data_IF_530893271737
#
_entry.id   IF_530893271737
#
_cell.length_a   1.000
_cell.length_b   1.000
_cell.length_c   1.000
_cell.angle_alpha   90.00
_cell.angle_beta   90.00
_cell.angle_gamma   90.00
#
_symmetry.space_group_name_H-M   'P 1'
#
loop_
_entity.id
_entity.type
_entity.pdbx_description
1 polymer ?
#
# COMPACT_ATOMS: atom_id res chain seq x y z
N UNK A 1 -7.19 15.26 2.55
CA UNK A 1 -6.77 13.78 2.09
C UNK A 1 -7.77 12.58 3.04
N UNK A 2 -9.27 12.56 2.36
CA UNK A 2 -10.04 11.45 2.80
C UNK A 2 -10.05 10.45 1.82
N UNK A 3 -9.57 9.55 2.17
CA UNK A 3 -9.96 8.12 1.38
C UNK A 3 -8.75 7.36 0.79
N UNK A 4 -7.77 7.63 1.34
CA UNK A 4 -6.44 6.43 1.40
C UNK A 4 -6.27 5.72 2.42
N UNK A 5 -6.37 4.48 2.44
CA UNK A 5 -5.97 3.25 3.45
C UNK A 5 -5.02 3.49 3.92
N UNK A 6 -4.11 3.39 3.15
CA UNK A 6 -2.52 3.69 3.73
C UNK A 6 -2.12 4.66 3.02
N UNK A 7 -0.98 5.60 3.64
CA UNK A 7 -0.01 6.47 2.91
C UNK A 7 0.98 6.09 3.60
N UNK A 8 2.15 6.41 3.00
CA UNK A 8 3.70 6.43 3.17
C UNK A 8 4.95 6.74 2.09
N UNK A 9 5.30 8.18 2.92
CA UNK A 9 6.35 8.29 1.78
C UNK A 9 8.21 8.48 2.50
N UNK A 10 8.87 8.46 1.49
CA UNK A 10 9.98 7.80 1.52
C UNK A 10 11.40 8.34 0.93
N UNK A 11 12.84 8.37 1.40
CA UNK A 11 13.73 8.47 0.35
C UNK A 11 14.59 7.28 0.16
N UNK A 12 14.45 6.91 -1.12
CA UNK A 12 15.44 5.68 -1.74
C UNK A 12 16.34 6.25 -2.50
N UNK A 13 17.54 5.91 -1.79
CA UNK A 13 19.14 6.29 -2.36
C UNK A 13 19.18 8.00 -2.21
N UNK A 14 19.19 8.19 -3.94
CA UNK A 14 18.61 9.72 -4.44
C UNK A 14 17.41 10.60 -5.08
N UNK A 15 16.68 9.10 -4.86
CA UNK A 15 15.37 8.78 -4.79
C UNK A 15 14.46 9.30 -4.04
N UNK A 16 12.93 9.55 -4.30
CA UNK A 16 12.18 9.47 -3.29
C UNK A 16 10.69 8.44 -4.14
N UNK A 17 9.90 7.76 -3.05
CA UNK A 17 8.88 6.68 -2.88
C UNK A 17 7.79 7.12 -2.01
N UNK A 18 6.30 7.09 -2.83
CA UNK A 18 5.69 7.75 -2.28
C UNK A 18 4.45 6.80 -2.36
N UNK A 19 4.07 5.22 -1.66
CA UNK A 19 3.06 4.82 -1.85
C UNK A 19 1.88 4.48 -0.76
N UNK A 20 0.71 5.08 -1.63
CA UNK A 20 -0.70 4.94 -1.29
C UNK A 20 -1.39 3.92 -1.54
N UNK A 21 -2.60 3.48 -0.86
CA UNK A 21 -3.23 2.55 -1.17
C UNK A 21 -4.26 3.12 -1.11
N UNK A 22 -5.42 3.45 -1.95
CA UNK A 22 -6.82 3.72 -2.04
C UNK A 22 -8.13 3.14 -1.41
N UNK A 23 -9.04 2.87 -0.56
CA UNK A 23 -9.65 2.29 -0.47
C UNK A 23 -10.58 1.74 -1.63
N UNK A 24 -10.63 0.40 -1.40
CA UNK A 24 -11.20 -0.56 -2.38
C UNK A 24 -12.91 -0.19 -2.92
N UNK A 25 -13.51 -0.10 -3.63
CA UNK A 25 -15.01 0.54 -3.84
C UNK A 25 -15.89 -1.09 -3.58
N UNK A 26 -17.06 -1.08 -3.03
CA UNK A 26 -17.85 -1.97 -3.18
C UNK A 26 -17.85 -2.05 -4.54
N UNK A 27 -17.60 -3.67 -4.61
CA UNK A 27 -18.25 -4.58 -5.29
C UNK A 27 -19.53 -4.73 -6.08
N UNK A 28 -20.27 -4.98 -5.29
CA UNK A 28 -22.02 -4.50 -4.90
C UNK A 28 -21.79 -3.51 -5.21
N UNK A 29 -21.89 -1.88 -4.83
CA UNK A 29 -22.49 -1.14 -5.25
C UNK A 29 -22.08 -0.07 -6.50
N UNK A 30 -20.33 -0.04 -6.06
CA UNK A 30 -19.50 1.00 -6.77
C UNK A 30 -19.82 2.26 -6.21
N UNK A 31 -20.44 2.69 -5.39
CA UNK A 31 -20.92 3.73 -4.50
C UNK A 31 -20.09 4.26 -3.39
N UNK A 32 -20.02 3.21 -2.45
CA UNK A 32 -19.64 3.46 -1.74
C UNK A 32 -18.01 2.84 -1.42
N UNK A 33 -16.98 3.71 -0.46
CA UNK A 33 -15.69 2.87 0.04
C UNK A 33 -15.95 1.70 1.06
N UNK A 34 -15.39 0.55 0.85
CA UNK A 34 -15.47 -0.33 2.19
C UNK A 34 -14.49 0.01 3.25
N UNK A 35 -14.96 -0.16 4.48
CA UNK A 35 -14.52 0.40 5.60
C UNK A 35 -14.30 -0.85 6.52
N UNK A 36 -13.73 -0.51 7.66
CA UNK A 36 -13.45 -1.40 8.98
C UNK A 36 -15.05 -1.19 9.13
N UNK A 37 -15.88 -2.02 9.27
CA UNK A 37 -17.18 -1.80 10.37
C UNK A 37 -17.14 -1.08 11.45
N UNK A 38 -18.64 -0.37 11.74
CA UNK A 38 -18.55 0.71 12.52
C UNK A 38 -19.11 -0.29 13.82
N UNK A 39 -18.75 -0.12 14.89
CA UNK A 39 -19.57 -0.59 16.23
C UNK A 39 -20.67 0.25 16.15
N UNK A 40 -21.42 -0.69 17.10
CA UNK A 40 -22.71 0.23 17.66
C UNK A 40 -22.09 1.49 18.75
N UNK A 41 -21.21 1.70 18.79
CA UNK A 41 -20.49 2.68 19.59
C UNK A 41 -19.96 3.75 18.63
N UNK A 42 -20.23 3.98 17.18
CA UNK A 42 -19.50 4.89 16.53
C UNK A 42 -18.16 4.85 15.93
N UNK A 43 -17.95 3.82 16.21
CA UNK A 43 -16.32 3.35 16.64
C UNK A 43 -15.60 2.53 15.22
N UNK A 44 -14.64 2.77 14.73
CA UNK A 44 -14.26 1.18 13.45
C UNK A 44 -13.95 0.05 14.09
N UNK A 45 -14.12 -1.04 13.89
CA UNK A 45 -14.24 -2.02 14.82
C UNK A 45 -12.29 -2.81 13.97
N UNK A 46 -11.36 -2.32 15.26
CA UNK A 46 -10.06 -2.49 14.24
C UNK A 46 -9.86 -3.92 14.58
N UNK A 47 -10.63 -4.79 15.02
CA UNK A 47 -10.45 -6.38 15.45
C UNK A 47 -11.35 -7.05 14.35
N UNK A 48 -12.14 -6.20 13.39
CA UNK A 48 -12.67 -7.24 12.46
C UNK A 48 -11.97 -7.53 11.42
N UNK A 49 -11.92 -8.61 10.87
CA UNK A 49 -10.97 -9.27 10.32
C UNK A 49 -11.77 -9.26 8.52
N UNK A 50 -12.66 -8.66 8.43
CA UNK A 50 -13.52 -7.90 7.46
C UNK A 50 -13.52 -6.49 6.99
N UNK A 51 -14.28 -5.84 6.00
CA UNK A 51 -14.72 -4.69 5.58
C UNK A 51 -16.11 -4.64 5.07
N UNK A 52 -17.10 -3.64 5.82
CA UNK A 52 -18.06 -3.47 5.41
C UNK A 52 -18.67 -1.81 4.53
N UNK A 53 -19.13 -2.03 3.85
CA UNK A 53 -19.12 -0.67 2.81
C UNK A 53 -20.52 -0.43 3.56
N UNK A 54 -20.33 1.38 3.61
CA UNK A 54 -21.40 1.80 4.35
C UNK A 54 -23.06 2.06 3.62
N UNK A 55 -22.78 2.34 2.28
CA UNK A 55 -23.37 2.23 1.66
C UNK A 55 -24.88 0.80 1.10
N UNK A 56 -24.06 -0.37 0.39
CA UNK A 56 -24.55 -1.47 0.46
C UNK A 56 -24.80 -2.39 1.54
N UNK A 57 -23.98 -2.29 2.56
CA UNK A 57 -23.69 -3.21 3.98
C UNK A 57 -22.66 -4.84 3.34
N UNK A 58 -22.52 -4.38 2.18
CA UNK A 58 -21.45 -5.62 1.54
C UNK A 58 -20.21 -5.79 2.39
N UNK A 59 -19.92 -6.84 3.02
CA UNK A 59 -18.88 -7.56 3.56
C UNK A 59 -17.82 -8.10 3.11
N UNK A 60 -16.70 -7.52 2.52
CA UNK A 60 -15.53 -8.28 2.27
C UNK A 60 -14.49 -8.67 2.82
N UNK A 61 -13.84 -9.96 2.80
CA UNK A 61 -12.47 -9.99 3.79
C UNK A 61 -11.46 -9.68 3.76
N UNK A 62 -10.04 -9.27 4.89
CA UNK A 62 -8.94 -9.01 4.79
C UNK A 62 -8.41 -10.10 3.42
N UNK A 63 -8.87 -10.87 2.97
CA UNK A 63 -7.84 -12.11 2.09
C UNK A 63 -8.06 -11.38 0.42
N UNK A 64 -10.07 -11.67 1.32
CA UNK A 64 -10.26 -10.75 -0.80
C UNK A 64 -9.62 -9.56 -1.06
N UNK A 65 -9.62 -8.62 -0.04
CA UNK A 65 -9.28 -7.52 -0.42
C UNK A 65 -7.90 -7.21 -0.80
N UNK A 66 -7.42 -8.37 0.01
CA UNK A 66 -5.50 -7.82 0.13
C UNK A 66 -5.47 -8.29 -1.58
N UNK A 67 -6.25 -9.06 -2.13
CA UNK A 67 -5.70 -9.85 -3.64
C UNK A 67 -6.46 -8.29 -4.20
N UNK A 68 -7.25 -7.72 -4.21
CA UNK A 68 -8.02 -6.57 -4.82
C UNK A 68 -7.26 -5.20 -4.46
N UNK A 69 -6.39 -5.31 -3.69
CA UNK A 69 -5.75 -4.21 -3.01
C UNK A 69 -4.89 -3.43 -4.29
N UNK A 70 -4.78 -2.58 -4.80
CA UNK A 70 -3.88 -1.99 -5.61
C UNK A 70 -2.85 -0.86 -4.94
N UNK A 71 -1.60 -0.38 -4.67
CA UNK A 71 -1.16 0.36 -4.19
C UNK A 71 -0.52 1.21 -4.95
N UNK A 72 -0.32 1.88 -5.27
CA UNK A 72 -0.30 3.45 -6.09
C UNK A 72 1.19 3.83 -5.87
N UNK A 73 2.21 3.89 -6.22
CA UNK A 73 3.60 4.24 -5.91
C UNK A 73 4.08 5.52 -7.00
N UNK A 74 4.04 6.66 -6.49
CA UNK A 74 5.00 7.66 -7.08
C UNK A 74 6.32 7.51 -6.91
N UNK A 75 7.14 7.34 -7.46
CA UNK A 75 8.25 7.33 -7.37
C UNK A 75 9.53 8.08 -8.37
N UNK A 76 10.52 8.32 -7.60
CA UNK A 76 11.73 9.14 -9.02
C UNK A 76 13.13 8.22 -8.39
N UNK A 77 13.41 7.39 -9.70
CA UNK A 77 14.25 6.31 -9.57
C UNK A 77 15.68 6.91 -9.24
N UNK A 78 16.49 6.41 -7.87
CA UNK A 78 17.81 7.12 -7.83
C UNK A 78 18.68 6.66 -8.65
N UNK A 79 18.97 6.18 -9.74
CA UNK A 79 19.39 6.00 -10.76
C UNK A 79 19.54 6.63 -12.11
N UNK A 80 18.28 6.85 -12.44
CA UNK A 80 18.07 7.86 -13.83
C UNK A 80 17.13 8.83 -13.31
N UNK A 81 17.28 8.81 -12.40
CA UNK A 81 16.30 10.39 -11.23
C UNK A 81 14.90 10.58 -12.28
N UNK A 82 14.46 9.63 -13.04
CA UNK A 82 12.98 9.59 -13.64
C UNK A 82 12.30 9.48 -12.78
N UNK A 83 11.08 10.51 -13.10
CA UNK A 83 9.42 10.41 -11.80
C UNK A 83 8.97 10.16 -12.55
N UNK A 84 8.18 8.46 -12.04
CA UNK A 84 7.21 8.07 -12.62
C UNK A 84 5.97 7.48 -11.73
N UNK A 85 4.69 7.18 -11.95
CA UNK A 85 4.12 6.39 -11.12
C UNK A 85 4.33 5.33 -11.75
N UNK A 86 4.00 3.83 -10.77
CA UNK A 86 3.45 2.54 -10.90
C UNK A 86 2.56 1.85 -9.91
N UNK A 87 1.65 0.98 -9.92
CA UNK A 87 0.92 0.65 -9.09
C UNK A 87 0.76 -1.11 -8.96
N UNK A 88 0.97 -1.48 -8.37
CA UNK A 88 1.84 -3.07 -7.18
C UNK A 88 0.13 -3.48 -6.64
N UNK A 89 0.18 -4.89 -6.58
CA UNK A 89 -0.69 -5.14 -5.49
C UNK A 89 -0.55 -4.96 -4.19
N UNK A 90 -1.01 -5.13 -3.41
CA UNK A 90 -0.68 -4.70 -1.75
C UNK A 90 -0.12 -5.98 -1.17
N UNK A 91 0.67 -6.66 -1.91
CA UNK A 91 1.73 -8.22 -1.45
C UNK A 91 3.01 -7.50 -1.06
N UNK A 92 3.16 -7.86 0.02
CA UNK A 92 4.67 -7.60 0.51
C UNK A 92 5.50 -8.79 0.21
N UNK A 93 6.44 -8.83 -0.46
CA UNK A 93 7.99 -9.58 -0.61
C UNK A 93 8.98 -9.18 0.24
N UNK A 94 9.39 -10.45 0.35
CA UNK A 94 10.98 -10.75 1.24
C UNK A 94 12.04 -9.79 0.48
N UNK A 95 12.08 -8.92 0.13
CA UNK A 95 13.38 -8.28 -0.49
C UNK A 95 14.79 -8.30 0.49
N UNK A 96 15.81 -8.87 0.48
CA UNK A 96 16.98 -8.93 0.84
C UNK A 96 16.46 -8.77 2.47
N UNK A 97 15.88 -10.05 2.84
CA UNK A 97 15.57 -9.63 4.58
C UNK A 97 13.92 -9.06 4.95
N UNK A 98 13.95 -8.03 4.43
CA UNK A 98 12.75 -7.10 4.78
C UNK A 98 11.60 -7.48 3.70
N UNK A 99 10.42 -7.16 4.55
CA UNK A 99 9.15 -7.35 3.73
C UNK A 99 9.01 -5.83 3.29
N UNK A 100 8.96 -5.96 1.69
CA UNK A 100 8.90 -4.68 0.60
C UNK A 100 7.99 -5.01 -0.46
N UNK A 101 7.44 -3.74 -1.02
CA UNK A 101 6.64 -3.73 -2.03
C UNK A 101 8.11 -3.45 -3.63
N UNK A 102 8.21 -3.93 -4.01
CA UNK A 102 9.17 -4.26 -5.01
C UNK A 102 8.54 -3.56 -6.26
N UNK A 103 8.70 -3.16 -7.03
CA UNK A 103 8.14 -2.51 -8.37
C UNK A 103 9.95 -2.05 -9.25
N UNK A 104 9.07 -2.42 -10.52
CA UNK A 104 10.24 -1.82 -11.19
C UNK A 104 10.08 -0.68 -12.56
N UNK A 105 11.19 0.34 -12.46
CA UNK A 105 11.28 1.55 -13.29
C UNK A 105 10.81 1.34 -14.59
N UNK A 106 9.98 1.74 -14.75
CA UNK A 106 9.48 2.05 -16.52
C UNK A 106 10.55 2.54 -17.31
N UNK A 107 11.45 3.20 -16.97
CA UNK A 107 12.45 3.76 -17.97
C UNK A 107 13.85 2.80 -18.06
N UNK A 108 14.44 2.61 -16.17
CA UNK A 108 15.52 2.14 -16.42
C UNK A 108 15.58 0.26 -16.27
N UNK A 109 14.33 -0.35 -15.52
CA UNK A 109 13.92 -1.41 -15.34
C UNK A 109 14.93 -1.91 -13.78
N UNK A 110 14.96 -0.47 -13.31
CA UNK A 110 15.82 -0.96 -12.01
C UNK A 110 14.50 -1.38 -10.82
N UNK A 111 14.88 -2.05 -9.98
CA UNK A 111 14.01 -2.71 -8.79
C UNK A 111 14.30 -2.04 -7.83
N UNK A 112 13.27 -1.13 -7.49
CA UNK A 112 12.96 -0.25 -6.49
C UNK A 112 12.40 -1.19 -5.36
N UNK A 113 12.88 -1.53 -4.06
CA UNK A 113 11.94 -2.03 -2.99
C UNK A 113 10.95 -0.43 -1.69
N UNK A 114 10.10 -0.96 -1.39
CA UNK A 114 9.35 0.21 -0.51
C UNK A 114 8.84 -0.67 0.74
N UNK A 115 9.70 -0.74 1.88
CA UNK A 115 9.72 -1.44 2.78
C UNK A 115 8.76 0.00 3.79
N UNK A 116 8.42 -0.81 4.66
CA UNK A 116 7.28 0.04 5.76
C UNK A 116 7.84 0.63 7.00
N UNK A 117 7.67 1.50 6.90
CA UNK A 117 7.91 2.30 8.38
C UNK A 117 9.20 1.66 9.45
N UNK A 118 10.26 1.10 9.77
CA UNK A 118 11.21 0.78 10.40
C UNK A 118 12.31 -0.07 9.80
N UNK A 119 12.42 -0.41 9.03
CA UNK A 119 13.98 -0.94 8.53
C UNK A 119 14.71 -0.10 7.44
N UNK A 120 15.43 0.07 7.20
CA UNK A 120 16.32 0.66 6.68
C UNK A 120 17.06 -0.48 5.55
N UNK A 121 16.98 -0.47 4.13
CA UNK A 121 17.20 -1.72 3.25
C UNK A 121 18.86 -1.39 3.51
N UNK A 122 19.86 -2.30 4.58
CA UNK A 122 21.69 -2.18 4.66
C UNK A 122 22.10 -1.11 5.71
N UNK A 123 21.38 -1.01 7.11
CA UNK A 123 23.03 -1.03 6.98
C UNK A 123 23.77 -2.34 7.78
N UNK A 124 24.34 -2.55 7.33
CA UNK A 124 25.05 -4.08 7.64
C UNK A 124 25.83 -3.67 8.84
N UNK A 125 24.80 -3.95 10.10
CA UNK A 125 25.53 -4.02 11.38
C UNK A 125 26.41 -4.87 11.98
N UNK A 126 27.38 -4.49 12.07
CA UNK A 126 28.82 -4.62 12.65
C UNK A 126 29.56 -6.21 12.72
N UNK A 127 30.78 -6.16 12.31
CA UNK A 127 32.09 -6.65 12.60
C UNK A 127 31.66 -8.27 12.24
#
# INVERSE_FOLDING_TARGET
MDGCFYFSNRIIGEGKATAWVLRPQCSACKKGVLGKPIKKNGKPDKKANYYECPECKHQETDESLSSTLVVSVGYVCPRCRHSGETTTPYQRKKFQGVNAFVFQCQKCNEKIPITKKLKEIGEQDGS
#
